data_IF_489574092957
#
_entry.id   IF_489574092957
#
_cell.length_a   1.000
_cell.length_b   1.000
_cell.length_c   1.000
_cell.angle_alpha   90.00
_cell.angle_beta   90.00
_cell.angle_gamma   90.00
#
_symmetry.space_group_name_H-M   'P 1'
#
loop_
_entity.id
_entity.type
_entity.pdbx_description
1 polymer ?
#
# COMPACT_ATOMS: atom_id res chain seq x y z
N UNK A 1 -28.30 -5.12 14.65
CA UNK A 1 -27.67 -3.93 14.67
C UNK A 1 -27.92 -2.46 13.86
N UNK A 2 -28.13 -1.58 14.73
CA UNK A 2 -28.77 -0.14 13.61
C UNK A 2 -28.10 0.84 13.52
N UNK A 3 -28.18 1.91 12.56
CA UNK A 3 -27.41 3.01 12.38
C UNK A 3 -26.91 3.96 13.62
N UNK A 4 -27.77 4.23 14.64
CA UNK A 4 -27.66 5.09 15.65
C UNK A 4 -26.91 3.91 16.66
N UNK A 5 -25.95 2.55 16.57
CA UNK A 5 -25.73 1.91 17.02
C UNK A 5 -24.06 1.71 16.27
N UNK A 6 -24.08 1.77 15.55
CA UNK A 6 -22.64 2.00 14.61
C UNK A 6 -22.29 3.68 14.66
N UNK A 7 -22.86 4.84 15.13
CA UNK A 7 -22.69 5.85 15.03
C UNK A 7 -22.41 5.85 16.15
N UNK A 8 -23.14 5.33 17.52
CA UNK A 8 -22.42 5.30 18.80
C UNK A 8 -21.09 5.00 19.07
N UNK A 9 -20.85 3.43 18.39
CA UNK A 9 -19.42 2.95 17.90
C UNK A 9 -18.71 4.04 17.43
N UNK A 10 -18.46 4.76 16.27
CA UNK A 10 -17.88 5.77 15.49
C UNK A 10 -17.48 6.61 16.58
N UNK A 11 -18.05 7.47 17.68
CA UNK A 11 -17.80 8.48 18.43
C UNK A 11 -17.23 7.58 19.80
N UNK A 12 -17.33 7.04 20.01
CA UNK A 12 -16.49 6.36 21.27
C UNK A 12 -14.90 6.04 20.98
N UNK A 13 -15.29 5.34 19.12
CA UNK A 13 -13.63 5.14 18.99
C UNK A 13 -12.70 6.84 18.80
N UNK A 14 -13.72 8.18 17.89
CA UNK A 14 -13.26 9.17 17.89
C UNK A 14 -12.53 9.87 19.46
N UNK A 15 -13.57 9.92 20.64
CA UNK A 15 -13.10 10.47 21.71
C UNK A 15 -12.11 9.26 22.21
N UNK A 16 -12.01 7.63 21.99
CA UNK A 16 -11.61 6.68 23.00
C UNK A 16 -11.62 7.08 24.73
N UNK A 17 -12.77 7.24 24.59
CA UNK A 17 -13.55 7.31 26.11
C UNK A 17 -15.20 7.64 26.16
N UNK A 18 -16.04 6.76 26.65
CA UNK A 18 -17.38 6.78 26.66
C UNK A 18 -17.91 7.96 27.44
N UNK A 19 -17.32 8.37 28.55
CA UNK A 19 -18.08 9.62 28.59
C UNK A 19 -18.09 10.79 28.23
N UNK A 20 -16.42 11.06 27.21
CA UNK A 20 -16.66 12.77 25.93
C UNK A 20 -17.08 11.98 25.01
N UNK A 21 -17.75 10.78 24.59
CA UNK A 21 -18.18 10.24 23.28
C UNK A 21 -19.97 10.36 24.15
N UNK A 22 -20.51 10.03 25.59
CA UNK A 22 -21.07 10.83 25.70
C UNK A 22 -22.15 11.83 25.51
N UNK A 23 -21.04 12.99 25.70
CA UNK A 23 -21.43 14.54 26.04
C UNK A 23 -21.63 14.80 24.04
N UNK A 24 -20.70 14.06 23.36
CA UNK A 24 -20.69 14.38 22.13
C UNK A 24 -22.40 14.37 21.58
N UNK A 25 -22.84 13.23 21.97
CA UNK A 25 -23.90 12.77 21.19
C UNK A 25 -25.12 13.27 22.43
N UNK A 26 -24.65 14.00 23.04
CA UNK A 26 -25.97 14.60 24.29
C UNK A 26 -26.61 13.76 24.81
N UNK A 27 -26.02 12.35 25.33
CA UNK A 27 -26.49 10.79 25.99
C UNK A 27 -25.57 11.25 27.10
N UNK A 28 -26.00 10.00 28.34
CA UNK A 28 -25.59 9.96 29.32
C UNK A 28 -24.92 8.70 28.96
N UNK A 29 -23.63 8.38 29.51
CA UNK A 29 -22.79 7.54 29.82
C UNK A 29 -22.80 6.11 29.67
N UNK A 30 -24.00 5.78 30.76
CA UNK A 30 -24.56 3.92 31.04
C UNK A 30 -25.68 3.62 29.45
N UNK A 31 -26.04 5.14 28.85
CA UNK A 31 -26.97 4.46 27.90
C UNK A 31 -25.87 4.29 26.59
N UNK A 32 -24.90 5.34 26.70
CA UNK A 32 -24.20 4.73 25.48
C UNK A 32 -23.52 3.45 25.68
N UNK A 33 -22.47 3.08 26.81
CA UNK A 33 -22.38 1.85 27.15
C UNK A 33 -23.38 0.60 26.89
N UNK A 34 -24.19 1.08 27.52
CA UNK A 34 -25.93 -0.11 27.36
C UNK A 34 -25.78 -0.39 25.64
N UNK A 35 -25.74 0.35 24.75
CA UNK A 35 -25.77 0.26 23.68
C UNK A 35 -24.63 0.26 22.54
N UNK A 36 -23.39 0.13 23.02
CA UNK A 36 -22.44 -0.44 22.70
C UNK A 36 -22.11 -2.02 23.19
N UNK A 37 -22.56 -2.18 24.04
CA UNK A 37 -22.44 -3.72 24.70
C UNK A 37 -24.26 -4.69 24.18
N UNK A 38 -24.97 -3.94 23.71
CA UNK A 38 -26.14 -4.49 23.25
C UNK A 38 -25.60 -4.77 21.35
N UNK A 39 -24.82 -4.06 20.93
CA UNK A 39 -23.99 -4.21 19.49
C UNK A 39 -23.12 -5.23 19.61
N UNK A 40 -22.26 -5.43 21.05
CA UNK A 40 -21.03 -6.55 20.61
C UNK A 40 -21.43 -7.70 20.93
N UNK A 41 -22.76 -7.59 21.73
CA UNK A 41 -23.79 -8.88 22.17
C UNK A 41 -24.58 -9.55 21.04
N UNK A 42 -24.74 -8.62 19.98
CA UNK A 42 -25.58 -8.84 18.32
C UNK A 42 -24.78 -9.17 17.43
N UNK A 43 -23.09 -8.59 17.47
CA UNK A 43 -22.30 -9.07 16.39
C UNK A 43 -21.30 -10.24 17.01
N UNK A 44 -21.53 -10.55 18.30
CA UNK A 44 -20.85 -12.09 19.15
C UNK A 44 -19.41 -11.61 19.27
N UNK A 45 -18.83 -10.58 19.34
CA UNK A 45 -17.46 -10.07 19.30
C UNK A 45 -17.56 -8.66 20.30
N UNK A 46 -16.48 -8.51 21.08
CA UNK A 46 -15.98 -7.16 21.66
C UNK A 46 -15.46 -6.12 20.59
N UNK A 47 -15.65 -5.13 21.02
CA UNK A 47 -14.98 -3.94 20.14
C UNK A 47 -13.91 -3.02 21.14
N UNK A 48 -14.50 -3.06 22.13
CA UNK A 48 -13.51 -2.24 23.12
C UNK A 48 -12.89 -3.38 23.77
N UNK A 49 -11.92 -3.35 24.79
CA UNK A 49 -10.95 -3.68 25.67
C UNK A 49 -11.20 -2.87 26.94
N UNK A 50 -11.66 -3.06 27.73
CA UNK A 50 -12.10 -2.93 28.92
C UNK A 50 -11.03 -3.40 30.21
N UNK A 51 -10.10 -4.71 29.95
CA UNK A 51 -9.14 -4.88 31.15
C UNK A 51 -8.26 -4.18 31.40
N UNK A 52 -8.09 -2.86 30.96
CA UNK A 52 -7.11 -1.67 31.39
C UNK A 52 -8.04 -0.76 31.95
N UNK A 53 -8.05 0.02 33.05
CA UNK A 53 -8.99 0.53 33.88
C UNK A 53 -8.83 1.91 33.35
N UNK A 54 -6.86 1.99 32.67
CA UNK A 54 -6.59 3.60 32.48
C UNK A 54 -6.85 4.06 31.08
N UNK A 55 -7.26 3.27 30.32
CA UNK A 55 -7.32 3.75 28.83
C UNK A 55 -8.19 2.98 28.05
N UNK A 56 -8.71 3.27 27.25
CA UNK A 56 -9.64 2.59 26.60
C UNK A 56 -9.21 1.73 24.75
N UNK A 57 -9.14 0.86 25.14
CA UNK A 57 -8.74 0.29 23.79
C UNK A 57 -9.50 -0.42 22.62
N UNK A 58 -9.66 -0.70 21.86
CA UNK A 58 -10.17 -1.39 20.23
C UNK A 58 -9.26 -2.70 20.50
N UNK A 59 -10.78 -3.82 20.35
CA UNK A 59 -9.74 -5.34 20.15
C UNK A 59 -9.30 -5.16 18.44
N UNK A 60 -8.79 -5.85 18.21
CA UNK A 60 -8.58 -6.26 16.78
C UNK A 60 -9.85 -6.62 16.08
N UNK A 61 -11.24 -7.34 16.46
CA UNK A 61 -12.69 -6.88 15.71
C UNK A 61 -12.93 -5.28 15.87
N UNK A 62 -13.20 -5.02 16.62
CA UNK A 62 -13.21 -3.72 16.91
C UNK A 62 -12.21 -2.35 16.17
N UNK A 63 -10.95 -2.52 15.42
CA UNK A 63 -10.59 -1.80 14.54
C UNK A 63 -10.78 -2.28 13.17
N UNK A 64 -10.94 -3.73 12.73
CA UNK A 64 -11.69 -3.84 11.86
C UNK A 64 -13.28 -3.47 11.33
N UNK A 65 -14.08 -3.72 12.40
CA UNK A 65 -15.32 -2.89 12.04
C UNK A 65 -15.25 -1.28 11.98
N UNK A 66 -14.41 -0.60 12.48
CA UNK A 66 -14.48 0.71 12.72
C UNK A 66 -13.89 0.87 11.40
N UNK A 67 -12.91 0.30 10.66
CA UNK A 67 -12.86 0.81 9.42
C UNK A 67 -13.67 0.03 8.18
N UNK A 68 -14.43 -0.88 8.50
CA UNK A 68 -15.71 -1.62 7.83
C UNK A 68 -16.66 -0.06 7.80
N UNK A 69 -16.97 0.01 9.12
CA UNK A 69 -18.12 1.15 8.70
C UNK A 69 -17.78 2.42 8.39
N UNK A 70 -16.90 3.54 8.38
CA UNK A 70 -16.55 4.13 8.39
C UNK A 70 -16.16 4.26 6.81
N UNK A 71 -15.93 3.30 6.25
CA UNK A 71 -15.99 3.01 4.55
C UNK A 71 -17.70 2.92 3.91
N UNK A 72 -18.04 2.27 4.74
CA UNK A 72 -19.79 1.87 4.43
C UNK A 72 -20.78 3.13 4.71
N UNK A 73 -20.35 3.76 5.43
CA UNK A 73 -20.39 5.26 5.59
C UNK A 73 -20.56 6.54 4.29
N UNK A 74 -19.03 5.99 3.99
CA UNK A 74 -18.35 7.28 2.93
C UNK A 74 -19.22 6.51 1.54
N UNK A 75 -19.22 5.53 1.25
CA UNK A 75 -19.68 4.45 -0.11
C UNK A 75 -21.46 4.63 0.03
N UNK A 76 -22.03 4.52 1.13
CA UNK A 76 -23.17 5.26 1.06
C UNK A 76 -23.32 6.75 0.42
N UNK A 77 -23.02 7.72 1.22
CA UNK A 77 -22.51 9.17 0.91
C UNK A 77 -22.63 9.33 -0.31
N UNK A 78 -21.65 8.50 -0.88
CA UNK A 78 -21.51 8.69 -2.70
C UNK A 78 -22.16 8.10 -3.34
N UNK A 79 -23.07 6.96 -3.30
CA UNK A 79 -24.19 6.27 -3.68
C UNK A 79 -25.17 7.44 -3.88
N UNK A 80 -25.53 8.25 -2.54
CA UNK A 80 -26.52 9.15 -2.55
C UNK A 80 -25.77 10.09 -3.34
N UNK A 81 -24.88 10.74 -3.31
CA UNK A 81 -24.48 11.82 -4.31
C UNK A 81 -24.21 11.58 -5.85
N UNK A 82 -24.59 10.50 -6.45
CA UNK A 82 -24.39 9.81 -7.41
C UNK A 82 -26.14 9.23 -7.89
N UNK A 83 -27.01 9.11 -6.77
CA UNK A 83 -28.31 9.33 -7.17
C UNK A 83 -29.07 10.44 -7.37
N UNK A 84 -28.54 11.91 -6.94
CA UNK A 84 -29.06 13.07 -6.63
C UNK A 84 -27.87 13.66 -7.40
N UNK A 85 -27.24 13.48 -8.40
CA UNK A 85 -26.47 14.11 -9.58
C UNK A 85 -27.06 13.60 -10.98
N UNK A 86 -28.20 14.54 -11.38
CA UNK A 86 -29.10 14.50 -12.61
C UNK A 86 -28.10 14.62 -13.77
N UNK A 87 -27.29 15.09 -13.73
CA UNK A 87 -25.87 15.81 -14.88
C UNK A 87 -24.89 14.61 -14.99
N UNK A 88 -25.18 13.11 -14.49
CA UNK A 88 -24.07 12.45 -14.52
C UNK A 88 -22.17 12.70 -13.85
N UNK A 89 -22.13 13.41 -13.64
CA UNK A 89 -20.70 14.17 -13.10
C UNK A 89 -20.03 13.22 -12.12
N UNK A 90 -19.15 12.96 -12.57
CA UNK A 90 -18.03 11.33 -11.52
C UNK A 90 -17.48 12.21 -10.37
N UNK A 91 -18.34 11.82 -9.23
CA UNK A 91 -17.71 12.40 -7.90
C UNK A 91 -17.79 11.49 -7.04
N UNK A 92 -16.55 11.94 -5.87
CA UNK A 92 -16.35 11.22 -4.81
C UNK A 92 -15.09 10.64 -4.34
N UNK A 93 -14.38 9.91 -3.44
CA UNK A 93 -13.11 9.82 -3.48
C UNK A 93 -12.50 8.22 -4.00
N UNK A 94 -11.69 8.15 -4.52
CA UNK A 94 -10.44 7.30 -4.74
C UNK A 94 -9.53 7.14 -4.13
N UNK A 95 -9.65 5.82 -3.57
CA UNK A 95 -8.20 5.67 -2.11
C UNK A 95 -7.90 4.50 -2.96
N UNK A 96 -6.33 4.67 -3.20
CA UNK A 96 -4.74 4.23 -3.78
C UNK A 96 -3.95 4.14 -2.86
N UNK A 97 -4.18 2.58 -2.61
CA UNK A 97 -2.77 2.08 -1.83
C UNK A 97 -1.43 2.12 -2.24
N UNK A 98 -0.03 2.15 -2.05
CA UNK A 98 0.98 2.04 -2.51
C UNK A 98 2.02 1.44 -1.69
N UNK A 99 2.57 0.56 -2.25
CA UNK A 99 3.21 -0.07 -0.97
C UNK A 99 4.64 0.88 -1.19
N UNK A 100 5.39 0.82 -0.09
CA UNK A 100 6.24 1.54 0.71
C UNK A 100 7.55 1.65 -0.18
N UNK A 101 8.23 2.62 -0.17
CA UNK A 101 9.75 2.35 -0.99
C UNK A 101 9.45 2.79 -2.58
N UNK A 102 8.13 3.00 -3.61
CA UNK A 102 7.68 3.50 -4.49
C UNK A 102 7.63 4.53 -5.04
N UNK A 103 8.52 5.42 -5.42
CA UNK A 103 8.71 6.50 -6.03
C UNK A 103 7.39 6.94 -7.07
N UNK A 104 6.23 6.17 -6.87
CA UNK A 104 5.11 6.37 -8.07
C UNK A 104 4.23 7.26 -8.17
N UNK A 105 4.10 8.06 -7.37
CA UNK A 105 3.44 9.51 -7.27
C UNK A 105 3.89 10.84 -8.06
N UNK A 106 5.19 10.69 -7.79
CA UNK A 106 5.85 12.24 -8.48
C UNK A 106 5.63 11.42 -10.02
N UNK A 107 5.71 10.58 -10.64
CA UNK A 107 5.69 10.13 -11.96
C UNK A 107 4.11 10.26 -12.71
N UNK A 108 3.14 9.79 -12.07
CA UNK A 108 1.66 10.29 -12.22
C UNK A 108 1.17 11.77 -12.19
N UNK A 109 1.99 12.47 -11.84
CA UNK A 109 1.66 13.94 -11.10
C UNK A 109 1.01 14.40 -12.23
N UNK A 110 1.41 14.32 -13.57
CA UNK A 110 0.63 15.10 -14.97
C UNK A 110 -0.69 14.44 -15.17
N UNK A 111 -0.76 12.95 -14.63
CA UNK A 111 -2.22 12.54 -14.76
C UNK A 111 -2.92 12.64 -13.98
N UNK A 112 -2.18 13.01 -12.62
CA UNK A 112 -3.33 13.82 -11.22
C UNK A 112 -3.99 14.98 -11.83
N UNK A 113 -3.10 15.86 -11.84
CA UNK A 113 -3.64 17.53 -12.60
C UNK A 113 -4.81 17.19 -13.62
N UNK A 114 -4.23 16.56 -14.71
CA UNK A 114 -5.29 16.16 -15.65
C UNK A 114 -6.43 15.77 -15.13
N UNK A 115 -6.37 15.25 -14.04
CA UNK A 115 -7.66 14.05 -13.44
C UNK A 115 -8.62 15.67 -12.48
N UNK A 116 -7.66 16.05 -11.45
CA UNK A 116 -8.74 17.41 -11.01
C UNK A 116 -9.37 18.44 -12.25
N UNK A 117 -8.29 18.87 -13.20
CA UNK A 117 -8.94 19.82 -14.24
C UNK A 117 -10.68 19.25 -14.41
N UNK A 118 -10.54 17.46 -14.99
CA UNK A 118 -11.48 17.41 -15.70
C UNK A 118 -13.18 16.87 -14.51
N UNK A 119 -11.85 16.07 -13.71
CA UNK A 119 -13.53 15.71 -12.22
C UNK A 119 -12.95 16.36 -11.23
N UNK A 120 -13.35 18.28 -11.20
CA UNK A 120 -13.05 18.82 -10.19
C UNK A 120 -13.81 18.27 -8.54
N UNK A 121 -14.97 17.47 -8.66
CA UNK A 121 -15.51 16.79 -7.72
C UNK A 121 -14.94 15.29 -7.30
N UNK A 122 -13.92 15.18 -7.86
CA UNK A 122 -13.27 13.74 -7.20
C UNK A 122 -11.97 13.74 -6.48
N UNK A 123 -11.98 13.14 -5.86
CA UNK A 123 -10.72 13.14 -4.72
C UNK A 123 -9.68 11.95 -4.74
N UNK A 124 -8.67 12.30 -4.92
CA UNK A 124 -7.85 11.01 -5.33
C UNK A 124 -6.96 11.18 -3.64
N UNK A 125 -6.81 9.84 -3.25
CA UNK A 125 -5.90 10.03 -1.96
C UNK A 125 -5.15 8.78 -2.22
N UNK A 126 -3.93 9.02 -1.76
CA UNK A 126 -3.05 7.95 -1.93
C UNK A 126 -1.85 7.80 -0.09
N UNK A 127 -2.06 6.89 -0.38
CA UNK A 127 -1.60 5.74 1.31
C UNK A 127 -0.45 5.01 1.08
N UNK A 128 0.93 5.09 1.39
CA UNK A 128 1.84 4.22 1.18
C UNK A 128 1.52 3.27 2.77
N UNK A 129 1.81 1.96 2.83
CA UNK A 129 1.44 0.51 2.93
C UNK A 129 2.59 0.34 3.29
N UNK A 130 3.21 -0.81 4.51
CA UNK A 130 4.02 -2.06 4.26
C UNK A 130 3.11 -2.97 3.44
N UNK A 131 4.35 -3.67 2.69
CA UNK A 131 3.96 -4.79 1.82
C UNK A 131 2.70 -5.65 2.07
N UNK A 132 2.68 -5.88 3.04
CA UNK A 132 1.98 -7.50 3.71
C UNK A 132 0.35 -6.30 4.13
N UNK A 133 0.40 -5.13 4.16
CA UNK A 133 -0.80 -4.54 4.41
C UNK A 133 -1.59 -4.37 3.08
N UNK A 134 -1.01 -4.16 2.23
CA UNK A 134 -1.60 -3.23 0.84
C UNK A 134 -2.87 -4.10 0.41
N UNK A 135 -2.59 -5.57 0.25
CA UNK A 135 -2.69 -6.48 -0.66
C UNK A 135 -4.35 -6.40 0.41
N UNK A 136 -4.59 -6.72 1.47
CA UNK A 136 -5.62 -6.92 2.89
C UNK A 136 -6.11 -5.38 2.54
N UNK A 137 -5.56 -4.18 2.64
CA UNK A 137 -6.44 -3.31 2.68
C UNK A 137 -7.13 -3.36 1.24
N UNK A 138 -6.75 -3.87 0.22
CA UNK A 138 -7.44 -4.23 -0.92
C UNK A 138 -9.08 -4.63 -0.98
N UNK A 139 -8.62 -6.10 -0.31
CA UNK A 139 -9.71 -6.87 -0.03
C UNK A 139 -10.62 -6.41 0.85
N UNK A 140 -10.29 -5.79 2.02
CA UNK A 140 -11.68 -5.26 2.99
C UNK A 140 -12.09 -4.39 2.93
N UNK A 141 -11.84 -3.44 1.19
CA UNK A 141 -11.85 -2.40 0.42
C UNK A 141 -11.62 -0.72 1.22
N UNK A 142 -10.72 -0.88 2.41
CA UNK A 142 -9.75 -0.19 2.63
C UNK A 142 -9.28 0.90 1.25
N UNK A 143 -9.05 0.04 0.54
CA UNK A 143 -8.55 0.90 -0.76
C UNK A 143 -9.38 0.46 -2.21
N UNK A 144 -9.86 1.46 -3.17
CA UNK A 144 -10.54 0.92 -4.29
C UNK A 144 -9.48 0.29 -5.41
N UNK A 145 -8.21 0.65 -5.59
CA UNK A 145 -7.46 0.21 -6.16
C UNK A 145 -5.88 0.20 -5.25
N UNK A 146 -5.02 -0.68 -5.55
CA UNK A 146 -3.88 -0.67 -5.24
C UNK A 146 -2.38 -0.65 -6.53
N UNK A 147 -1.10 0.29 -6.09
CA UNK A 147 0.07 -0.11 -7.00
C UNK A 147 0.38 -1.31 -6.22
N UNK A 148 1.00 -1.95 -7.36
CA UNK A 148 2.12 -3.29 -6.44
C UNK A 148 2.83 -4.07 -7.29
N UNK A 149 3.41 -4.68 -7.18
CA UNK A 149 4.12 -5.36 -7.63
C UNK A 149 3.83 -6.98 -8.36
N UNK A 150 4.34 -7.19 -9.08
CA UNK A 150 2.97 -8.30 -9.93
C UNK A 150 3.39 -9.79 -9.11
N UNK A 151 4.77 -10.02 -8.68
CA UNK A 151 5.13 -11.24 -7.97
C UNK A 151 4.45 -11.38 -6.84
N UNK A 152 3.77 -10.12 -6.35
CA UNK A 152 3.05 -9.91 -4.83
C UNK A 152 1.58 -10.16 -4.83
N UNK A 153 0.86 -9.90 -6.28
CA UNK A 153 -0.34 -10.29 -6.73
C UNK A 153 -0.57 -11.64 -6.85
N UNK A 154 0.55 -12.59 -7.68
CA UNK A 154 0.10 -13.94 -8.12
C UNK A 154 -0.51 -14.75 -6.87
N UNK A 155 -0.36 -14.62 -5.49
CA UNK A 155 -0.72 -15.63 -4.75
C UNK A 155 -2.20 -14.87 -3.98
N UNK A 156 -2.63 -13.95 -4.58
CA UNK A 156 -3.86 -12.98 -3.96
C UNK A 156 -5.33 -13.40 -4.87
N UNK A 157 -6.36 -13.90 -4.25
CA UNK A 157 -7.16 -14.17 -5.01
C UNK A 157 -8.01 -13.06 -4.78
N UNK A 158 -9.89 -13.00 -5.48
CA UNK A 158 -10.47 -12.12 -5.46
C UNK A 158 -10.24 -10.69 -5.97
N UNK A 159 -9.11 -10.70 -6.50
CA UNK A 159 -8.21 -9.09 -7.20
C UNK A 159 -8.22 -9.46 -8.69
N UNK A 160 -8.75 -8.38 -9.57
CA UNK A 160 -7.97 -8.33 -10.89
C UNK A 160 -7.34 -7.10 -11.02
N UNK A 161 -5.98 -7.20 -12.19
CA UNK A 161 -5.00 -6.65 -11.62
C UNK A 161 -4.51 -6.54 -13.76
N UNK A 162 -3.58 -5.40 -13.90
CA UNK A 162 -3.26 -5.25 -15.20
C UNK A 162 -1.82 -4.81 -15.24
N UNK A 163 -0.49 -5.19 -15.86
CA UNK A 163 0.61 -4.40 -15.64
C UNK A 163 0.92 -2.48 -16.35
N UNK A 164 1.19 -1.97 -15.13
CA UNK A 164 1.27 -0.74 -16.17
C UNK A 164 2.36 -0.38 -16.58
N UNK A 165 3.28 -0.47 -16.17
CA UNK A 165 4.70 -0.45 -16.50
C UNK A 165 5.85 -1.63 -16.31
N UNK A 166 6.81 -2.38 -16.67
CA UNK A 166 8.18 -3.20 -16.55
C UNK A 166 9.30 -2.63 -17.16
N UNK A 167 10.13 -2.76 -15.99
CA UNK A 167 11.60 -2.40 -16.08
C UNK A 167 12.24 -3.71 -14.91
N UNK A 168 13.76 -3.35 -15.70
CA UNK A 168 14.28 -4.53 -14.81
C UNK A 168 15.02 -3.89 -13.66
N UNK A 169 14.86 -4.94 -12.73
CA UNK A 169 15.42 -4.78 -11.18
C UNK A 169 16.89 -3.99 -11.22
N UNK A 170 17.30 -3.65 -10.18
CA UNK A 170 18.22 -3.12 -9.93
C UNK A 170 18.71 -3.69 -8.58
N UNK A 171 20.39 -3.76 -8.82
CA UNK A 171 21.13 -4.33 -7.88
C UNK A 171 21.78 -2.89 -6.99
N UNK A 172 21.44 -2.83 -5.86
CA UNK A 172 22.05 -1.54 -5.37
C UNK A 172 22.81 -2.06 -4.34
N UNK A 173 23.98 -0.80 -4.31
CA UNK A 173 25.43 -1.19 -3.32
C UNK A 173 25.90 0.45 -3.00
N UNK A 174 26.90 0.56 -1.59
CA UNK A 174 26.74 1.99 -1.26
C UNK A 174 28.08 2.57 -2.37
N UNK A 175 28.23 3.71 -2.41
CA UNK A 175 28.53 4.95 -3.34
C UNK A 175 30.06 4.67 -2.79
N UNK A 176 30.23 4.04 -1.24
CA UNK A 176 31.12 4.48 -0.28
C UNK A 176 32.14 2.47 -0.81
N UNK A 177 31.60 1.80 -1.38
CA UNK A 177 31.95 0.48 -1.79
C UNK A 177 33.15 0.35 -2.19
N UNK A 178 34.02 -0.15 -1.36
CA UNK A 178 35.57 -0.39 -2.18
C UNK A 178 35.76 -0.38 -3.55
N UNK A 179 34.38 -1.31 -4.35
CA UNK A 179 34.38 -1.67 -5.80
C UNK A 179 33.73 -0.81 -6.10
N UNK A 180 32.83 0.53 -5.47
CA UNK A 180 32.31 1.56 -6.49
C UNK A 180 33.04 2.58 -7.33
N UNK A 181 35.15 2.42 -7.41
CA UNK A 181 35.57 3.09 -8.50
C UNK A 181 36.27 1.86 -10.02
N UNK A 182 35.57 1.08 -9.19
CA UNK A 182 35.76 -0.29 -10.61
C UNK A 182 34.80 0.04 -11.67
N UNK A 183 35.95 -0.16 -13.05
CA UNK A 183 34.57 -0.53 -14.57
C UNK A 183 34.28 -1.23 -14.36
N UNK A 184 33.27 -1.66 -15.39
CA UNK A 184 32.80 -3.36 -15.78
C UNK A 184 32.11 -3.34 -14.41
N UNK A 185 31.81 -3.35 -13.77
CA UNK A 185 31.22 -4.25 -12.37
C UNK A 185 30.23 -5.19 -12.77
N UNK A 186 29.75 -6.23 -12.23
CA UNK A 186 28.62 -7.28 -12.30
C UNK A 186 28.01 -7.74 -10.91
N UNK A 187 26.91 -8.08 -10.44
CA UNK A 187 26.89 -8.83 -9.51
C UNK A 187 27.25 -9.50 -9.08
N UNK A 188 28.24 -10.02 -9.41
CA UNK A 188 28.94 -11.66 -9.27
C UNK A 188 30.44 -10.90 -8.48
N UNK A 189 30.97 -9.61 -8.90
CA UNK A 189 32.21 -9.17 -8.15
C UNK A 189 31.51 -8.93 -6.48
N UNK A 190 30.32 -8.89 -5.96
CA UNK A 190 30.06 -8.69 -4.78
C UNK A 190 29.63 -10.33 -3.93
N UNK A 191 29.99 -11.40 -4.18
CA UNK A 191 29.90 -12.64 -4.15
C UNK A 191 29.63 -12.88 -2.37
N UNK A 192 31.19 -12.42 -2.32
CA UNK A 192 31.59 -12.01 -0.70
C UNK A 192 31.52 -11.03 0.06
N UNK A 193 30.14 -10.42 -0.26
CA UNK A 193 29.46 -9.11 0.42
C UNK A 193 28.42 -9.50 0.98
N UNK A 194 27.83 -9.39 2.24
CA UNK A 194 26.49 -9.24 2.96
C UNK A 194 25.40 -9.08 1.85
N UNK A 195 24.47 -10.14 1.40
CA UNK A 195 23.26 -10.07 0.66
C UNK A 195 21.91 -9.29 1.88
N UNK A 196 21.58 -8.26 1.50
CA UNK A 196 20.49 -7.77 2.75
C UNK A 196 19.35 -8.02 2.09
N UNK A 197 18.21 -8.67 2.69
CA UNK A 197 17.07 -9.12 2.49
C UNK A 197 16.23 -9.01 3.63
N UNK A 198 14.66 -9.00 2.83
CA UNK A 198 13.51 -8.43 3.95
C UNK A 198 13.63 -10.01 4.74
N UNK A 199 12.88 -9.83 6.02
CA UNK A 199 12.80 -10.98 6.54
C UNK A 199 11.69 -12.37 5.80
N UNK A 200 11.92 -13.69 5.93
CA UNK A 200 10.98 -14.27 5.26
C UNK A 200 9.91 -14.36 5.97
N UNK A 201 9.51 -13.96 6.74
CA UNK A 201 7.84 -13.87 7.30
C UNK A 201 7.27 -12.32 6.39
N UNK A 202 7.68 -11.67 6.20
CA UNK A 202 7.42 -10.54 5.28
C UNK A 202 6.98 -10.49 3.82
N UNK A 203 8.40 -11.29 3.29
CA UNK A 203 7.90 -11.39 2.13
C UNK A 203 9.10 -12.26 1.49
N UNK A 204 8.75 -14.01 1.70
CA UNK A 204 9.30 -14.77 1.13
C UNK A 204 9.11 -15.14 -0.30
N UNK A 205 8.01 -14.56 -1.01
CA UNK A 205 8.49 -14.83 -2.19
C UNK A 205 9.56 -13.67 -3.42
N UNK A 206 9.44 -12.63 -2.79
CA UNK A 206 10.51 -11.81 -3.19
C UNK A 206 11.92 -12.20 -2.91
N UNK A 207 12.06 -12.59 -1.63
CA UNK A 207 13.17 -12.98 -1.16
C UNK A 207 13.70 -14.25 -1.82
N UNK A 208 12.73 -15.17 -2.13
CA UNK A 208 13.12 -16.52 -2.87
C UNK A 208 13.93 -16.43 -4.07
N UNK A 209 13.04 -15.14 -4.82
CA UNK A 209 12.76 -14.57 -6.05
C UNK A 209 14.29 -14.00 -6.37
N UNK A 210 14.59 -13.29 -5.29
CA UNK A 210 16.30 -12.49 -5.28
C UNK A 210 17.21 -13.29 -5.20
N UNK A 211 17.58 -14.52 -4.45
CA UNK A 211 18.01 -15.97 -3.91
C UNK A 211 18.02 -16.01 -5.50
N UNK A 212 17.49 -17.07 -6.03
CA UNK A 212 17.17 -17.67 -7.20
C UNK A 212 18.31 -16.70 -8.38
N UNK A 213 17.98 -15.40 -8.77
CA UNK A 213 19.08 -14.40 -9.74
C UNK A 213 20.07 -14.28 -9.37
N UNK A 214 20.61 -14.54 -7.72
CA UNK A 214 21.62 -14.48 -7.42
C UNK A 214 22.43 -15.93 -7.62
N UNK A 215 21.80 -17.14 -7.79
CA UNK A 215 22.52 -18.35 -7.93
C UNK A 215 22.11 -18.34 -10.19
N UNK A 216 21.61 -17.67 -10.79
CA UNK A 216 21.49 -18.02 -11.94
C UNK A 216 22.99 -16.93 -12.17
N UNK A 217 23.23 -16.09 -11.38
CA UNK A 217 24.41 -15.91 -12.06
C UNK A 217 25.79 -16.26 -11.70
N UNK A 218 25.30 -17.54 -11.08
CA UNK A 218 26.49 -18.13 -11.07
C UNK A 218 27.13 -18.47 -9.29
N UNK A 219 26.62 -17.35 -8.51
CA UNK A 219 26.96 -17.40 -6.69
C UNK A 219 26.17 -17.49 -6.02
N UNK A 220 25.96 -17.88 -4.83
CA UNK A 220 25.14 -18.39 -3.84
C UNK A 220 25.51 -16.78 -2.81
N UNK A 221 24.59 -15.91 -2.40
CA UNK A 221 24.61 -15.12 -1.92
C UNK A 221 25.05 -15.24 -0.30
N UNK A 222 25.53 -14.39 0.64
CA UNK A 222 25.63 -14.48 2.14
C UNK A 222 24.34 -13.43 2.38
N UNK A 223 23.62 -14.10 3.10
CA UNK A 223 22.05 -13.74 3.39
C UNK A 223 22.28 -12.90 4.86
N UNK A 224 21.29 -11.91 4.70
CA UNK A 224 21.46 -10.99 6.25
C UNK A 224 20.05 -10.42 5.82
N UNK A 225 19.33 -11.57 6.92
CA UNK A 225 17.61 -10.84 7.05
C UNK A 225 17.86 -9.22 7.94
N UNK A 226 16.45 -8.97 7.22
CA UNK A 226 16.30 -7.64 7.92
C UNK A 226 14.78 -7.01 7.83
N UNK A 227 14.03 -6.44 9.10
CA UNK A 227 12.80 -6.13 9.55
C UNK A 227 11.81 -5.46 8.33
N UNK A 228 13.20 -4.56 7.50
CA UNK A 228 12.02 -3.78 6.18
C UNK A 228 13.53 -2.91 5.21
N UNK A 229 12.76 -2.60 4.28
CA UNK A 229 13.63 -1.46 3.36
C UNK A 229 14.90 -0.89 4.04
N UNK A 230 14.45 0.23 5.15
CA UNK A 230 14.81 1.29 5.67
C UNK A 230 16.13 0.92 6.29
N UNK A 231 15.89 -0.02 6.99
CA UNK A 231 17.08 -1.18 7.90
C UNK A 231 18.23 -1.58 6.35
N UNK A 232 17.86 -2.32 5.65
CA UNK A 232 18.76 -2.87 4.18
C UNK A 232 19.27 -1.47 4.02
N UNK A 233 18.97 -0.24 3.79
CA UNK A 233 19.29 0.83 2.82
C UNK A 233 20.33 1.67 4.03
N UNK A 234 20.28 1.67 5.46
CA UNK A 234 21.32 1.92 6.32
C UNK A 234 22.33 1.07 6.24
N UNK A 235 21.78 -0.22 6.31
CA UNK A 235 23.07 -0.90 6.46
C UNK A 235 24.03 -0.98 4.85
N UNK A 236 23.52 -1.43 3.49
CA UNK A 236 24.05 -1.07 2.41
C UNK A 236 24.79 0.72 2.69
N UNK A 237 24.30 1.97 3.52
CA UNK A 237 25.08 2.81 3.70
C UNK A 237 26.38 2.89 4.00
N UNK A 238 26.11 2.01 5.16
CA UNK A 238 27.58 1.34 6.20
C UNK A 238 28.94 1.32 5.22
N UNK A 239 28.26 0.81 4.10
CA UNK A 239 30.37 0.56 2.81
C UNK A 239 30.25 -0.77 2.21
N UNK A 240 29.45 -1.56 2.76
CA UNK A 240 29.41 -3.05 2.62
C UNK A 240 28.17 -3.46 2.11
N UNK A 241 28.06 -4.54 1.09
CA UNK A 241 26.57 -5.46 1.51
C UNK A 241 25.68 -4.92 0.08
N UNK A 242 24.63 -5.44 -0.38
CA UNK A 242 23.99 -4.93 -1.20
C UNK A 242 22.64 -5.66 -1.14
N UNK A 243 21.62 -5.40 -2.15
CA UNK A 243 20.24 -5.48 -2.03
C UNK A 243 19.61 -5.53 -3.37
N UNK A 244 19.06 -6.26 -3.85
CA UNK A 244 18.17 -6.46 -4.88
C UNK A 244 16.72 -5.25 -4.65
N UNK A 245 16.12 -4.43 -5.23
CA UNK A 245 15.21 -3.65 -5.69
C UNK A 245 14.36 -2.98 -6.92
N UNK A 246 13.33 -2.93 -7.01
CA UNK A 246 12.68 -2.58 -7.55
C UNK A 246 13.04 -1.35 -8.74
N UNK A 247 12.82 -1.32 -9.88
CA UNK A 247 13.19 0.38 -10.61
C UNK A 247 13.15 1.64 -10.27
N UNK A 248 11.56 1.58 -9.42
CA UNK A 248 10.63 2.70 -9.07
C UNK A 248 10.82 3.66 -7.84
N UNK A 249 11.70 2.58 -7.12
CA UNK A 249 12.57 3.00 -5.93
C UNK A 249 12.99 4.45 -5.65
N UNK A 250 12.80 5.50 -4.76
CA UNK A 250 13.56 6.49 -4.75
C UNK A 250 14.95 6.65 -4.46
N UNK A 251 15.70 5.60 -3.83
CA UNK A 251 17.17 5.51 -3.58
C UNK A 251 17.99 5.55 -4.82
N UNK A 252 17.05 5.20 -5.89
CA UNK A 252 18.23 5.27 -7.06
C UNK A 252 19.00 6.39 -7.52
N UNK A 253 17.83 7.74 -7.24
CA UNK A 253 18.29 8.95 -7.36
C UNK A 253 19.35 9.22 -6.25
N UNK A 254 19.33 8.69 -5.34
CA UNK A 254 20.29 8.98 -3.75
C UNK A 254 21.73 8.98 -4.70
N UNK A 255 22.69 10.09 -4.06
CA UNK A 255 24.14 10.16 -4.66
C UNK A 255 25.27 9.18 -3.19
N UNK A 256 24.28 8.49 -2.37
CA UNK A 256 24.89 7.93 -1.05
C UNK A 256 24.21 6.25 -2.02
N UNK A 257 24.27 6.00 -3.01
CA UNK A 257 24.64 4.73 -3.77
C UNK A 257 24.61 4.73 -5.12
N UNK A 258 24.95 3.26 -5.81
CA UNK A 258 24.80 2.79 -6.99
C UNK A 258 24.20 2.17 -7.10
N UNK A 259 24.14 1.43 -8.39
CA UNK A 259 23.25 0.61 -8.71
C UNK A 259 23.60 0.05 -10.38
N UNK A 260 23.62 -1.09 -10.32
CA UNK A 260 23.81 -1.64 -11.40
C UNK A 260 22.11 -2.53 -11.73
N UNK A 261 22.08 -2.29 -13.16
CA UNK A 261 20.35 -2.98 -14.16
C UNK A 261 20.54 -4.39 -13.97
N UNK A 262 19.56 -5.35 -13.53
CA UNK A 262 19.55 -6.71 -13.41
C UNK A 262 19.22 -7.42 -14.79
N UNK A 263 19.12 -8.30 -14.79
CA UNK A 263 18.25 -8.86 -16.04
C UNK A 263 17.02 -9.57 -15.84
N UNK A 264 16.37 -9.57 -14.59
CA UNK A 264 15.83 -9.66 -13.89
C UNK A 264 13.83 -8.37 -14.25
N UNK A 265 13.02 -9.07 -14.99
CA UNK A 265 11.96 -8.10 -15.38
C UNK A 265 10.98 -7.90 -13.95
N UNK A 266 10.80 -6.90 -13.61
CA UNK A 266 10.18 -6.76 -12.71
C UNK A 266 8.39 -5.94 -12.95
N UNK A 267 7.22 -6.62 -13.39
CA UNK A 267 6.63 -5.63 -13.72
C UNK A 267 5.64 -5.28 -12.51
N UNK A 268 5.12 -4.10 -12.67
CA UNK A 268 4.67 -2.99 -12.21
C UNK A 268 3.00 -3.36 -12.47
N UNK A 269 2.07 -3.25 -11.43
CA UNK A 269 0.60 -3.90 -11.57
C UNK A 269 -0.05 -2.54 -10.69
N UNK A 270 -1.25 -2.01 -11.85
CA UNK A 270 -2.60 -1.62 -10.79
C UNK A 270 -3.35 -2.86 -10.40
N UNK A 271 -3.76 -3.26 -9.69
CA UNK A 271 -5.26 -3.80 -8.98
C UNK A 271 -6.23 -3.60 -8.13
N UNK A 272 -7.56 -4.37 -8.50
CA UNK A 272 -8.53 -3.90 -7.80
C UNK A 272 -9.38 -4.85 -7.29
N UNK A 273 -10.51 -4.93 -6.72
CA UNK A 273 -11.79 -6.06 -6.11
C UNK A 273 -11.88 -6.79 -7.94
N UNK A 274 -12.24 -7.59 -8.26
CA UNK A 274 -12.48 -8.62 -9.15
C UNK A 274 -14.22 -7.86 -9.44
N UNK A 275 -15.00 -7.74 -8.23
CA UNK A 275 -16.31 -7.59 -8.60
C UNK A 275 -16.74 -5.98 -8.70
N UNK A 276 -15.43 -5.11 -8.92
CA UNK A 276 -15.69 -3.89 -8.55
C UNK A 276 -16.48 -3.34 -9.81
N UNK A 277 -17.37 -2.54 -9.37
CA UNK A 277 -18.38 -2.03 -10.47
C UNK A 277 -18.34 -0.66 -10.50
N UNK A 278 -17.47 -0.01 -9.43
CA UNK A 278 -17.10 1.23 -9.29
C UNK A 278 -16.82 1.90 -10.34
N UNK A 279 -17.58 3.04 -11.10
CA UNK A 279 -17.15 3.59 -12.09
C UNK A 279 -15.84 4.18 -12.23
N UNK A 280 -15.29 5.02 -11.02
CA UNK A 280 -13.91 5.99 -10.55
C UNK A 280 -13.09 5.18 -11.07
N UNK A 281 -12.84 3.36 -10.42
CA UNK A 281 -12.13 2.56 -10.26
C UNK A 281 -12.00 2.23 -11.70
N UNK A 282 -12.91 1.83 -12.83
CA UNK A 282 -12.84 1.50 -14.27
C UNK A 282 -11.94 2.71 -15.08
N UNK A 283 -12.50 3.97 -14.80
CA UNK A 283 -11.96 4.75 -15.66
C UNK A 283 -10.47 5.17 -15.17
N UNK A 284 -10.07 5.68 -14.01
CA UNK A 284 -8.42 5.37 -13.34
C UNK A 284 -7.47 4.70 -13.61
N UNK A 285 -8.18 3.40 -13.84
CA UNK A 285 -7.30 2.29 -14.33
C UNK A 285 -7.08 2.52 -15.80
N UNK A 286 -7.94 2.66 -16.41
CA UNK A 286 -8.22 2.55 -18.09
C UNK A 286 -6.92 3.66 -18.08
N UNK A 287 -7.44 5.17 -18.02
CA UNK A 287 -6.45 6.27 -17.99
C UNK A 287 -4.58 6.01 -17.40
N UNK A 288 -4.83 5.05 -16.28
CA UNK A 288 -3.07 4.94 -15.61
C UNK A 288 -2.69 4.03 -16.79
N UNK A 289 -3.27 3.08 -17.55
CA UNK A 289 -2.75 1.75 -18.35
C UNK A 289 -2.40 2.96 -19.40
N UNK A 290 -3.21 3.82 -19.92
CA UNK A 290 -2.57 4.77 -21.14
C UNK A 290 -1.89 5.45 -20.62
N UNK A 291 -2.05 6.02 -19.67
CA UNK A 291 -0.49 7.14 -19.32
C UNK A 291 0.89 6.70 -19.21
N UNK A 292 1.05 5.22 -18.50
CA UNK A 292 2.04 4.42 -18.55
C UNK A 292 2.37 3.77 -20.48
N UNK A 293 1.37 3.36 -21.18
CA UNK A 293 1.29 2.79 -22.85
C UNK A 293 2.41 3.87 -23.19
N UNK A 294 1.51 5.03 -23.36
CA UNK A 294 2.29 6.21 -23.96
C UNK A 294 3.61 6.79 -23.81
N UNK A 295 4.25 6.62 -22.96
CA UNK A 295 5.65 6.72 -22.53
C UNK A 295 6.56 5.29 -22.56
N UNK A 296 5.85 4.54 -22.81
CA UNK A 296 6.89 2.96 -23.27
C UNK A 296 7.27 3.33 -25.21
N UNK A 297 6.38 4.61 -25.53
CA UNK A 297 6.97 3.94 -27.20
C UNK A 297 7.91 5.39 -26.68
N UNK A 298 9.85 4.60 -27.54
CA UNK A 298 10.65 5.23 -27.63
C UNK A 298 10.53 6.50 -28.57
N UNK A 299 10.35 7.81 -27.72
CA UNK A 299 10.67 8.54 -29.51
C UNK A 299 11.61 8.18 -30.08
N UNK A 300 11.51 8.37 -31.57
CA UNK A 300 12.43 7.81 -32.24
C UNK A 300 12.79 9.63 -33.07
N UNK A 301 14.15 9.62 -32.40
CA UNK A 301 14.88 10.76 -33.01
C UNK A 301 16.21 10.10 -33.76
#
# INVERSE_FOLDING_TARGET
>A
MTSLQIQYFLATVRQMSFTKAAAELYITQPSLSKQISTLESELGVELFDRSVKTKLHLTPAGALLRDFFIRSAEEFKQVLQTAQNENGTLSGTLRVGVIEGLDFIRKIRPLINNWQEKYPQVTIVFERQPLEKVNQNLLTGSYDLIIQLYILLQAVNGVSWEIIAQQNGIFLYSAQNPLSDRHHLTPKDFQQDPFYVLDADRCGVTRDADIHYCESLGFSPILVPMPNDDSILHAISAGRGFGLFHPWCWYKSSRDFRWLKTTQPIPLCVAWKENSKRELVQLFCKDLISFFSSQTTPHKN
#
